data_IF_144351890646
#
_entry.id   IF_144351890646
#
_cell.length_a   1.000
_cell.length_b   1.000
_cell.length_c   1.000
_cell.angle_alpha   90.00
_cell.angle_beta   90.00
_cell.angle_gamma   90.00
#
_symmetry.space_group_name_H-M   'P 1'
#
loop_
_entity.id
_entity.type
_entity.pdbx_description
1 polymer ?
#
# COMPACT_ATOMS: atom_id res chain seq x y z
N UNK A 1 -26.08 1.38 13.22
CA UNK A 1 -25.79 1.03 14.55
C UNK A 1 -24.15 0.85 14.06
N UNK A 2 -24.11 2.16 15.30
CA UNK A 2 -22.93 2.75 14.91
C UNK A 2 -21.65 1.49 16.55
N UNK A 3 -20.73 1.15 15.86
CA UNK A 3 -19.98 0.16 16.74
C UNK A 3 -18.57 1.18 16.94
N UNK A 4 -18.55 0.84 18.40
CA UNK A 4 -17.99 1.63 19.23
C UNK A 4 -16.30 1.35 18.65
N UNK A 5 -15.75 1.97 18.94
CA UNK A 5 -14.26 2.13 18.45
C UNK A 5 -13.81 1.92 19.68
N UNK A 6 -12.47 0.86 19.26
CA UNK A 6 -12.11 -0.05 21.16
C UNK A 6 -10.47 1.14 20.97
N UNK A 7 -10.40 1.78 22.07
CA UNK A 7 -9.40 2.73 22.69
C UNK A 7 -7.73 2.16 22.09
N UNK A 8 -7.84 3.68 21.48
CA UNK A 8 -5.67 3.39 20.86
C UNK A 8 -5.60 3.05 22.11
N UNK A 9 -4.56 2.40 22.24
CA UNK A 9 -3.07 2.02 23.51
C UNK A 9 -2.29 3.31 22.32
N UNK A 10 -2.07 4.21 23.51
CA UNK A 10 -0.87 4.85 23.70
C UNK A 10 0.36 4.18 23.83
N UNK A 11 0.82 4.51 22.88
CA UNK A 11 2.77 3.70 22.50
C UNK A 11 3.17 3.10 21.01
N UNK A 12 3.58 3.75 20.11
CA UNK A 12 3.96 3.82 18.80
C UNK A 12 3.61 4.85 17.78
N UNK A 13 4.84 5.27 17.12
CA UNK A 13 5.03 6.23 16.16
C UNK A 13 3.60 5.90 15.15
N UNK A 14 3.32 6.68 14.66
CA UNK A 14 2.30 6.99 13.53
C UNK A 14 2.30 6.00 12.39
N UNK A 15 1.14 5.25 12.51
CA UNK A 15 1.30 4.03 11.49
C UNK A 15 1.33 4.51 10.68
N UNK A 16 2.62 3.83 9.53
CA UNK A 16 2.60 4.60 7.80
C UNK A 16 2.35 3.74 7.24
N UNK A 17 1.43 2.94 7.25
CA UNK A 17 0.28 2.05 6.60
C UNK A 17 -0.65 1.71 6.89
N UNK A 18 -2.16 2.04 5.93
CA UNK A 18 -3.38 2.26 6.34
C UNK A 18 -3.72 0.48 6.07
N UNK A 19 -4.35 0.15 7.37
CA UNK A 19 -4.91 -1.35 7.56
C UNK A 19 -5.92 -1.65 7.75
N UNK A 20 -6.98 -2.34 7.34
CA UNK A 20 -8.37 -2.54 8.15
C UNK A 20 -8.41 -4.23 8.19
N UNK A 21 -9.04 -4.16 9.55
CA UNK A 21 -9.80 -5.03 10.14
C UNK A 21 -11.15 -5.91 9.61
N UNK A 22 -11.22 -6.97 9.74
CA UNK A 22 -13.07 -7.33 9.35
C UNK A 22 -13.77 -6.66 9.76
N UNK A 23 -14.93 -5.66 9.22
CA UNK A 23 -15.93 -4.89 9.69
C UNK A 23 -15.23 -3.54 9.47
N UNK A 24 -14.12 -3.11 9.37
CA UNK A 24 -13.81 -1.72 9.13
C UNK A 24 -14.16 -1.15 8.11
N UNK A 25 -14.24 0.17 8.07
CA UNK A 25 -15.25 1.08 7.47
C UNK A 25 -14.60 2.63 7.56
N UNK A 26 -13.89 3.36 6.85
CA UNK A 26 -13.24 4.42 7.06
C UNK A 26 -13.56 5.40 5.67
N UNK A 27 -13.82 6.82 5.97
CA UNK A 27 -13.71 7.81 5.07
C UNK A 27 -11.99 7.88 4.77
N UNK A 28 -11.77 8.38 3.41
CA UNK A 28 -10.75 8.58 2.92
C UNK A 28 -10.78 9.44 2.03
N UNK A 29 -9.49 10.00 1.63
CA UNK A 29 -9.60 10.63 0.28
C UNK A 29 -7.69 10.54 0.01
N UNK A 30 -7.59 10.14 -1.58
CA UNK A 30 -6.34 9.74 -2.21
C UNK A 30 -5.93 11.25 -2.08
N UNK A 31 -4.65 11.29 -1.90
CA UNK A 31 -3.90 12.58 -2.07
C UNK A 31 -2.69 12.42 -3.23
N UNK A 32 -2.83 11.58 -4.18
CA UNK A 32 -1.71 11.54 -4.87
C UNK A 32 -2.47 10.47 -6.42
N UNK A 33 -2.16 11.11 -7.62
CA UNK A 33 -2.91 10.47 -9.58
C UNK A 33 -1.96 9.36 -9.24
N UNK A 34 -2.51 8.58 -9.86
CA UNK A 34 -1.99 7.34 -10.38
C UNK A 34 -1.02 7.39 -11.66
N UNK A 35 -1.53 9.09 -12.60
CA UNK A 35 -0.77 9.00 -13.37
C UNK A 35 -0.64 10.59 -13.83
N UNK A 36 0.16 11.03 -14.33
CA UNK A 36 1.05 12.16 -14.70
C UNK A 36 -0.29 13.14 -15.34
N UNK A 37 -0.77 12.17 -16.32
CA UNK A 37 -1.87 12.94 -17.50
C UNK A 37 -3.67 13.22 -16.64
N UNK A 38 -3.65 12.84 -15.24
CA UNK A 38 -4.61 12.70 -14.85
C UNK A 38 -5.45 14.37 -14.44
N UNK A 39 -6.27 14.46 -14.33
CA UNK A 39 -7.09 16.12 -14.55
C UNK A 39 -6.73 17.07 -12.82
N UNK A 40 -6.51 16.71 -12.11
CA UNK A 40 -5.75 17.18 -10.64
C UNK A 40 -4.30 16.74 -10.18
N UNK A 41 -3.65 16.09 -11.29
CA UNK A 41 -2.05 16.03 -11.44
C UNK A 41 -1.82 17.28 -10.40
N UNK A 42 -0.56 16.70 -9.01
CA UNK A 42 0.23 17.67 -8.22
C UNK A 42 1.21 17.50 -8.41
N UNK A 43 2.44 18.38 -9.31
CA UNK A 43 3.91 17.81 -9.40
C UNK A 43 4.68 17.70 -8.02
N UNK A 44 3.96 18.19 -7.07
CA UNK A 44 4.41 18.23 -5.42
C UNK A 44 4.21 17.01 -4.70
N UNK A 45 3.03 16.99 -5.07
CA UNK A 45 2.35 15.34 -4.36
C UNK A 45 3.04 14.58 -5.36
N UNK A 46 3.13 14.14 -6.52
CA UNK A 46 3.64 13.22 -7.24
C UNK A 46 3.02 12.39 -7.72
N UNK A 47 2.79 11.34 -8.15
CA UNK A 47 2.09 10.36 -8.12
C UNK A 47 1.99 8.68 -7.05
N UNK A 48 1.09 8.35 -7.45
CA UNK A 48 1.27 6.62 -6.57
C UNK A 48 2.30 6.23 -7.32
N UNK A 49 3.26 5.21 -6.78
CA UNK A 49 4.14 4.45 -6.81
C UNK A 49 3.58 2.79 -7.02
N UNK A 50 3.71 2.37 -8.53
CA UNK A 50 3.74 0.69 -8.32
C UNK A 50 5.22 -0.18 -8.14
N UNK A 51 5.21 -0.94 -7.10
CA UNK A 51 6.57 -1.87 -6.81
C UNK A 51 6.08 -3.27 -6.69
N UNK A 52 7.06 -4.19 -7.37
CA UNK A 52 6.86 -5.14 -7.56
C UNK A 52 7.21 -6.48 -6.21
N UNK A 53 6.74 -6.70 -5.68
CA UNK A 53 6.82 -7.52 -4.31
C UNK A 53 6.87 -8.86 -4.62
N UNK A 54 8.08 -9.43 -3.81
CA UNK A 54 7.97 -10.83 -3.47
C UNK A 54 7.89 -11.25 -2.54
N UNK A 55 6.23 -12.27 -2.27
CA UNK A 55 6.35 -12.58 -0.95
C UNK A 55 6.49 -14.24 -1.00
N UNK A 56 7.09 -14.38 0.32
CA UNK A 56 7.18 -15.60 0.71
C UNK A 56 6.27 -16.71 1.05
N UNK A 57 6.60 -17.64 0.06
CA UNK A 57 5.63 -18.63 -0.02
C UNK A 57 5.21 -19.53 1.44
N UNK A 58 6.52 -19.57 2.31
CA UNK A 58 6.08 -20.16 3.29
C UNK A 58 5.49 -19.17 4.69
N UNK A 59 5.49 -17.90 4.68
CA UNK A 59 5.18 -16.60 5.54
C UNK A 59 4.78 -15.34 4.67
N UNK A 60 3.36 -15.44 4.63
CA UNK A 60 3.21 -14.12 3.41
C UNK A 60 3.37 -13.20 4.47
N UNK A 61 4.18 -12.65 5.33
CA UNK A 61 4.85 -11.30 6.13
C UNK A 61 5.65 -10.98 5.74
N UNK A 62 6.80 -11.89 5.05
CA UNK A 62 7.63 -11.85 4.83
C UNK A 62 7.98 -11.65 3.24
N UNK A 63 8.33 -10.41 2.97
CA UNK A 63 7.94 -9.57 1.70
C UNK A 63 9.17 -8.69 1.65
N UNK A 64 9.75 -8.42 0.13
CA UNK A 64 10.71 -7.86 -0.53
C UNK A 64 10.25 -7.11 -1.72
N UNK A 65 10.88 -6.27 -1.93
CA UNK A 65 11.02 -5.47 -3.39
C UNK A 65 12.09 -6.81 -4.13
N UNK A 66 10.88 -6.76 -5.30
CA UNK A 66 12.04 -7.46 -6.38
C UNK A 66 13.22 -7.03 -6.82
N UNK A 67 14.26 -7.39 -6.94
CA UNK A 67 15.61 -6.23 -7.25
C UNK A 67 15.83 -6.98 -8.60
N UNK A 68 14.56 -7.47 -9.44
CA UNK A 68 14.99 -7.88 -10.37
C UNK A 68 15.19 -7.06 -11.72
N UNK A 69 14.84 -6.14 -11.60
CA UNK A 69 15.12 -4.74 -12.76
C UNK A 69 16.13 -4.19 -11.69
N UNK A 70 17.03 -3.76 -11.17
CA UNK A 70 17.67 -3.49 -10.26
C UNK A 70 19.33 -3.71 -11.00
N UNK A 71 19.35 -2.32 -11.42
CA UNK A 71 21.29 -2.49 -11.85
C UNK A 71 22.33 -2.93 -10.27
N UNK A 72 21.64 -2.11 -9.37
CA UNK A 72 22.31 -2.14 -8.26
C UNK A 72 22.17 -3.97 -7.52
N UNK A 73 21.35 -4.52 -7.91
CA UNK A 73 21.66 -5.75 -7.37
C UNK A 73 21.70 -6.76 -9.02
N UNK A 74 22.45 -6.08 -9.64
CA UNK A 74 22.86 -7.23 -10.71
C UNK A 74 21.90 -7.79 -11.81
N UNK A 75 20.46 -7.16 -11.63
CA UNK A 75 19.55 -7.66 -12.55
C UNK A 75 19.16 -8.94 -11.79
N UNK A 76 19.09 -9.50 -10.81
CA UNK A 76 19.12 -10.68 -10.47
C UNK A 76 18.02 -10.54 -9.26
N UNK A 77 17.02 -11.33 -8.49
CA UNK A 77 16.37 -11.69 -7.57
C UNK A 77 15.89 -13.14 -7.29
N UNK A 78 16.69 -13.42 -6.69
CA UNK A 78 16.18 -15.24 -5.96
C UNK A 78 15.17 -15.24 -6.00
N UNK A 79 13.74 -15.04 -5.13
CA UNK A 79 12.45 -15.35 -5.20
C UNK A 79 11.72 -15.34 -6.79
N UNK A 80 12.24 -13.90 -7.71
CA UNK A 80 11.68 -13.97 -9.18
C UNK A 80 12.58 -15.06 -9.97
N UNK A 81 13.51 -15.71 -9.77
CA UNK A 81 14.07 -16.78 -10.66
C UNK A 81 13.38 -18.03 -10.08
N UNK A 82 12.85 -18.10 -8.36
CA UNK A 82 12.39 -19.18 -8.51
C UNK A 82 10.96 -19.10 -8.88
N UNK A 83 10.17 -18.28 -9.55
CA UNK A 83 9.15 -18.28 -9.98
C UNK A 83 8.85 -19.25 -11.10
N UNK A 84 10.08 -19.74 -11.40
CA UNK A 84 10.19 -20.89 -13.05
C UNK A 84 9.65 -22.13 -12.24
N UNK A 85 10.21 -22.60 -11.37
CA UNK A 85 9.80 -23.36 -10.60
C UNK A 85 8.61 -23.59 -9.68
N UNK A 86 8.54 -22.65 -8.89
CA UNK A 86 7.31 -22.47 -8.73
C UNK A 86 6.38 -21.46 -8.65
N UNK A 87 5.61 -20.84 -9.11
CA UNK A 87 4.61 -19.72 -9.65
C UNK A 87 4.16 -19.08 -8.59
N UNK A 88 4.29 -19.57 -7.59
CA UNK A 88 3.83 -18.62 -6.06
C UNK A 88 4.30 -17.76 -5.62
N UNK A 89 6.27 -17.62 -5.89
CA UNK A 89 6.81 -16.63 -5.89
C UNK A 89 7.05 -15.59 -6.91
N UNK A 90 6.61 -15.75 -7.94
CA UNK A 90 6.24 -14.88 -8.94
C UNK A 90 6.23 -13.54 -7.88
N UNK A 91 6.68 -12.57 -8.11
CA UNK A 91 6.54 -11.22 -7.67
C UNK A 91 4.99 -10.67 -8.42
N UNK A 92 4.10 -9.50 -7.17
CA UNK A 92 2.84 -9.47 -8.14
C UNK A 92 3.47 -7.46 -7.55
N UNK A 93 2.81 -6.71 -8.49
CA UNK A 93 2.65 -5.59 -8.45
C UNK A 93 1.71 -4.72 -7.59
N UNK A 94 2.48 -4.45 -6.54
CA UNK A 94 1.77 -3.56 -5.78
C UNK A 94 1.18 -2.10 -5.72
N UNK A 95 0.26 -1.28 -5.91
CA UNK A 95 0.35 0.19 -5.51
C UNK A 95 0.62 0.47 -4.65
N UNK A 96 1.24 1.67 -4.36
CA UNK A 96 1.37 2.43 -3.22
C UNK A 96 0.85 3.59 -3.53
N UNK A 97 -0.30 4.13 -2.55
CA UNK A 97 -0.51 6.13 -2.77
C UNK A 97 -0.57 5.93 -1.38
N UNK A 98 -0.56 7.79 -1.09
CA UNK A 98 -1.17 8.41 0.00
C UNK A 98 -1.95 9.16 -0.30
N UNK A 99 -2.71 8.73 0.74
CA UNK A 99 -4.25 8.72 1.56
C UNK A 99 -4.43 9.80 2.87
N UNK A 100 -5.38 10.51 2.85
CA UNK A 100 -5.77 11.01 4.32
C UNK A 100 -6.78 10.08 4.66
N UNK A 101 -6.89 9.41 5.87
CA UNK A 101 -7.73 8.81 6.96
C UNK A 101 -8.55 9.30 8.22
N UNK A 102 -10.02 9.52 7.69
CA UNK A 102 -10.47 10.15 8.59
C UNK A 102 -11.11 8.99 9.47
N UNK A 103 -9.74 9.17 10.88
CA UNK A 103 -9.50 8.28 12.00
C UNK A 103 -10.84 8.44 13.15
N UNK A 104 -11.17 9.83 13.45
CA UNK A 104 -12.64 10.38 14.13
C UNK A 104 -13.13 11.65 12.95
N UNK A 105 -14.44 12.25 13.03
CA UNK A 105 -15.14 13.14 12.83
C UNK A 105 -14.17 14.25 12.58
N UNK A 106 -13.64 14.34 11.41
CA UNK A 106 -13.10 15.52 11.16
C UNK A 106 -11.34 16.03 11.86
N UNK A 107 -10.71 14.47 12.12
CA UNK A 107 -9.51 14.12 12.40
C UNK A 107 -9.24 13.37 11.63
N UNK A 108 -8.10 14.06 10.39
CA UNK A 108 -7.13 12.94 9.24
C UNK A 108 -5.85 12.82 9.88
N UNK A 109 -5.50 11.66 9.35
CA UNK A 109 -4.37 11.10 9.49
C UNK A 109 -3.57 10.55 8.13
N UNK A 110 -2.14 10.99 8.27
CA UNK A 110 -1.69 10.82 6.66
C UNK A 110 -1.15 9.09 6.89
N UNK A 111 -1.60 8.29 5.71
CA UNK A 111 -1.77 6.82 5.96
C UNK A 111 -1.31 6.65 4.14
N UNK A 112 -0.43 5.16 3.96
CA UNK A 112 -0.20 4.82 2.96
C UNK A 112 -1.38 3.31 2.57
N UNK A 113 -1.95 3.50 1.46
CA UNK A 113 -2.63 2.43 1.40
C UNK A 113 -1.82 1.36 0.13
N UNK A 114 -1.83 0.10 0.79
CA UNK A 114 -0.90 -0.69 -0.07
C UNK A 114 -1.66 -1.53 -0.70
N UNK A 115 -1.90 -2.09 -2.01
CA UNK A 115 -2.59 -2.65 -2.53
C UNK A 115 -2.42 -3.09 -3.73
N UNK A 116 -3.28 -4.77 -4.14
CA UNK A 116 -2.90 -5.51 -5.27
C UNK A 116 -3.89 -5.14 -6.13
N UNK A 117 -3.56 -5.94 -7.52
CA UNK A 117 -4.47 -5.58 -8.65
C UNK A 117 -5.55 -6.89 -8.91
N UNK A 118 -5.68 -7.40 -7.88
CA UNK A 118 -6.74 -8.50 -7.64
C UNK A 118 -8.37 -8.51 -7.43
N UNK A 119 -9.22 -9.16 -7.56
CA UNK A 119 -10.97 -8.97 -7.55
C UNK A 119 -11.21 -8.44 -6.05
N UNK A 120 -10.26 -8.71 -5.03
CA UNK A 120 -10.33 -8.73 -3.77
C UNK A 120 -9.64 -7.77 -3.09
N UNK A 121 -9.27 -6.71 -4.10
CA UNK A 121 -8.48 -5.59 -3.73
C UNK A 121 -8.95 -4.65 -5.02
N UNK A 122 -8.49 -3.36 -3.97
CA UNK A 122 -9.11 -1.56 -5.12
C UNK A 122 -8.60 -1.24 -5.90
N UNK A 123 -7.03 -2.11 -6.12
CA UNK A 123 -5.92 -1.75 -7.17
C UNK A 123 -7.23 -1.70 -8.58
N UNK A 124 -7.59 -2.50 -9.04
CA UNK A 124 -8.25 -2.25 -9.95
C UNK A 124 -9.52 -1.45 -10.72
N UNK A 125 -10.12 -0.96 -9.36
CA UNK A 125 -11.28 -0.19 -9.06
C UNK A 125 -10.92 1.24 -9.10
N UNK A 126 -9.30 1.14 -8.50
CA UNK A 126 -8.92 2.59 -8.74
C UNK A 126 -8.49 2.94 -10.52
N UNK A 127 -8.03 2.18 -11.14
CA UNK A 127 -7.88 2.13 -11.93
C UNK A 127 -9.02 2.81 -13.01
N UNK A 128 -10.20 2.31 -12.78
CA UNK A 128 -11.48 2.11 -13.46
C UNK A 128 -12.12 3.52 -13.13
N UNK A 129 -12.03 3.93 -11.60
CA UNK A 129 -12.02 5.31 -11.54
C UNK A 129 -11.28 6.62 -11.90
N UNK A 130 -9.97 6.33 -11.93
CA UNK A 130 -9.39 7.45 -12.80
C UNK A 130 -9.97 7.75 -13.99
N UNK A 131 -10.14 6.44 -14.84
CA UNK A 131 -10.58 6.61 -16.15
C UNK A 131 -12.02 7.32 -16.31
N UNK A 132 -12.64 7.07 -15.42
CA UNK A 132 -14.26 7.21 -15.28
C UNK A 132 -14.47 8.52 -14.98
N UNK A 133 -13.59 9.07 -14.09
CA UNK A 133 -13.59 10.85 -13.71
C UNK A 133 -12.55 11.47 -14.30
N UNK A 134 -11.26 10.79 -14.37
CA UNK A 134 -10.51 11.32 -15.28
C UNK A 134 -9.37 11.87 -13.71
N UNK A 135 -9.85 11.78 -12.37
CA UNK A 135 -9.24 11.83 -11.18
C UNK A 135 -9.68 10.77 -10.48
N UNK A 136 -8.27 10.24 -9.43
CA UNK A 136 -8.83 10.09 -8.10
C UNK A 136 -8.92 10.77 -7.03
N UNK A 137 -8.50 12.16 -6.78
CA UNK A 137 -8.24 13.09 -5.66
C UNK A 137 -9.30 14.12 -5.41
N UNK A 138 -10.38 14.15 -6.29
CA UNK A 138 -11.29 15.27 -6.08
C UNK A 138 -12.32 14.98 -5.15
N UNK A 139 -12.80 13.65 -4.96
CA UNK A 139 -13.42 13.30 -4.22
C UNK A 139 -13.18 12.38 -2.38
N UNK A 140 -14.14 11.90 -1.87
CA UNK A 140 -13.68 11.34 -0.51
C UNK A 140 -14.26 9.53 -1.02
N UNK A 141 -13.78 9.04 -0.76
CA UNK A 141 -14.25 7.42 -0.58
C UNK A 141 -14.58 6.78 0.77
N UNK A 142 -15.28 5.98 0.87
CA UNK A 142 -15.42 4.73 1.41
C UNK A 142 -14.60 3.65 1.52
N UNK A 143 -13.34 3.61 2.31
CA UNK A 143 -12.71 2.14 1.97
C UNK A 143 -12.75 1.02 3.20
N UNK A 144 -13.66 -0.21 2.81
CA UNK A 144 -13.83 -0.83 3.52
C UNK A 144 -13.37 -2.39 3.33
N UNK A 145 -13.70 -3.02 4.21
CA UNK A 145 -12.85 -4.41 5.15
C UNK A 145 -13.91 -5.55 5.18
N UNK A 146 -14.52 -6.83 4.29
CA UNK A 146 -15.38 -7.99 5.12
C UNK A 146 -14.33 -9.04 4.85
N UNK A 147 -14.65 -9.88 5.64
CA UNK A 147 -13.92 -11.19 6.01
C UNK A 147 -12.23 -11.19 6.84
N UNK A 148 -12.03 -11.93 7.44
CA UNK A 148 -10.98 -12.16 8.06
C UNK A 148 -9.69 -13.12 7.51
N UNK A 149 -10.03 -14.03 7.06
CA UNK A 149 -9.26 -15.18 6.42
C UNK A 149 -8.77 -15.05 4.87
N UNK A 150 -8.19 -16.04 4.51
CA UNK A 150 -6.81 -16.09 3.41
C UNK A 150 -8.18 -16.40 1.95
N UNK A 151 -9.54 -16.42 2.55
CA UNK A 151 -10.44 -17.10 1.25
C UNK A 151 -11.39 -16.15 1.24
N UNK A 152 -11.73 -15.61 2.01
CA UNK A 152 -12.88 -14.61 2.31
C UNK A 152 -13.06 -13.03 2.82
N UNK A 153 -11.40 -12.82 2.17
CA UNK A 153 -10.87 -11.17 2.70
C UNK A 153 -11.62 -10.78 1.61
N UNK A 154 -11.97 -9.30 1.56
CA UNK A 154 -12.29 -8.41 0.42
C UNK A 154 -12.67 -7.53 0.52
N UNK A 155 -11.91 -6.30 0.31
CA UNK A 155 -11.86 -5.04 0.34
C UNK A 155 -12.98 -3.84 -0.75
N UNK A 156 -13.80 -3.03 -0.10
CA UNK A 156 -14.55 -2.03 -1.09
C UNK A 156 -14.34 -0.80 -1.00
N UNK A 157 -14.45 -0.36 -2.29
CA UNK A 157 -13.57 1.09 -2.41
C UNK A 157 -15.22 1.65 -3.14
N UNK A 158 -15.65 2.59 -2.12
CA UNK A 158 -17.08 3.52 -2.90
C UNK A 158 -16.77 4.81 -2.84
N UNK A 159 -17.06 5.47 -4.08
CA UNK A 159 -16.85 6.90 -3.92
C UNK A 159 -17.80 7.84 -3.33
N UNK A 160 -17.73 8.28 -2.82
CA UNK A 160 -18.61 9.12 -2.20
C UNK A 160 -18.69 11.51 -2.98
N UNK A 161 -19.37 11.90 -2.02
CA UNK A 161 -18.88 13.19 -2.53
C UNK A 161 -17.74 13.64 -2.98
N UNK A 162 -17.93 14.63 -4.41
CA UNK A 162 -16.67 15.21 -5.01
C UNK A 162 -16.73 16.20 -3.55
N UNK A 163 -15.49 16.94 -3.53
CA UNK A 163 -15.38 18.37 -2.55
C UNK A 163 -13.84 18.72 -2.96
N UNK A 164 -13.85 20.05 -2.26
CA UNK A 164 -12.46 20.45 -2.40
C UNK A 164 -11.47 19.82 -1.13
N UNK A 165 -10.98 19.40 -1.10
CA UNK A 165 -9.40 18.90 -0.15
C UNK A 165 -9.73 19.67 1.35
N UNK A 166 -9.79 19.87 2.38
CA UNK A 166 -10.09 20.95 3.35
C UNK A 166 -8.05 20.91 3.77
N UNK A 167 -8.09 22.27 4.31
CA UNK A 167 -6.90 22.61 4.75
C UNK A 167 -6.75 21.48 5.97
N UNK A 168 -7.12 20.81 7.17
CA UNK A 168 -6.52 19.73 7.80
C UNK A 168 -5.84 18.26 6.86
N UNK A 169 -6.45 17.99 5.44
CA UNK A 169 -5.83 17.25 4.61
C UNK A 169 -4.95 17.70 3.79
N UNK A 170 -4.88 19.22 3.52
CA UNK A 170 -3.87 19.62 2.78
C UNK A 170 -2.39 19.80 3.62
N UNK A 171 -2.20 20.56 4.76
CA UNK A 171 -1.58 20.28 5.42
C UNK A 171 -0.56 18.96 5.96
N UNK A 172 -1.47 17.79 6.11
CA UNK A 172 -0.54 16.53 6.15
C UNK A 172 0.52 16.29 5.63
N UNK A 173 1.43 16.12 5.56
CA UNK A 173 2.88 15.49 5.15
C UNK A 173 2.71 14.01 4.06
N UNK A 174 3.06 14.33 2.82
CA UNK A 174 3.20 12.96 2.57
C UNK A 174 4.09 12.07 3.02
N UNK A 175 4.10 10.56 3.22
CA UNK A 175 5.00 9.36 3.26
C UNK A 175 6.19 9.03 1.54
N UNK A 176 7.03 9.23 2.20
CA UNK A 176 7.39 8.84 0.87
C UNK A 176 7.31 7.08 0.51
N UNK A 177 7.05 7.02 -0.79
CA UNK A 177 6.70 5.64 -0.87
C UNK A 177 7.81 5.02 -1.49
N UNK A 178 8.77 5.70 -1.56
CA UNK A 178 10.19 4.80 -1.80
C UNK A 178 10.42 3.45 -0.71
N UNK A 179 11.63 3.02 -0.91
CA UNK A 179 11.70 2.12 0.17
C UNK A 179 10.15 1.45 0.96
N UNK A 180 9.78 1.73 1.36
CA UNK A 180 8.53 1.09 1.90
C UNK A 180 8.18 -0.19 1.93
N UNK A 181 8.99 -0.97 0.64
CA UNK A 181 9.11 -2.60 1.05
C UNK A 181 10.75 -2.51 0.91
N UNK A 182 11.63 -3.39 1.92
CA UNK A 182 12.69 -3.71 1.86
C UNK A 182 12.97 -3.90 0.54
N UNK A 183 14.61 -3.53 0.21
CA UNK A 183 15.09 -4.50 -1.02
C UNK A 183 16.32 -5.19 -0.10
N UNK A 184 16.18 -6.14 -0.45
CA UNK A 184 17.88 -6.88 0.44
C UNK A 184 18.71 -7.42 -0.73
N UNK A 185 19.95 -7.71 -0.80
CA UNK A 185 21.23 -7.92 -1.28
C UNK A 185 21.20 -9.52 -1.98
N UNK A 186 20.97 -10.20 -3.40
CA UNK A 186 20.78 -11.21 -3.96
C UNK A 186 21.25 -12.54 -2.69
N UNK A 187 22.36 -12.56 -1.98
CA UNK A 187 22.76 -13.56 -1.11
C UNK A 187 21.94 -13.69 0.30
N UNK A 188 21.42 -12.30 0.40
CA UNK A 188 20.37 -13.03 1.86
C UNK A 188 18.76 -12.91 1.68
N UNK A 189 18.32 -12.94 0.21
CA UNK A 189 17.21 -13.20 -0.25
C UNK A 189 16.46 -14.33 0.18
N UNK A 190 17.07 -15.50 -0.27
CA UNK A 190 16.63 -16.64 0.00
C UNK A 190 16.35 -17.05 1.32
N UNK A 191 17.42 -16.73 2.45
CA UNK A 191 17.19 -16.84 3.64
C UNK A 191 16.26 -16.25 4.44
N UNK A 192 16.07 -15.07 3.79
CA UNK A 192 14.88 -14.33 4.24
C UNK A 192 13.65 -14.71 3.98
N UNK A 193 13.43 -15.16 2.73
CA UNK A 193 12.29 -15.49 2.38
C UNK A 193 12.11 -17.17 2.96
N UNK A 194 12.70 -17.68 3.34
CA UNK A 194 13.01 -19.08 3.53
C UNK A 194 12.36 -19.46 4.88
N UNK A 195 13.22 -18.48 5.90
CA UNK A 195 13.26 -18.63 7.29
C UNK A 195 13.02 -17.52 7.77
N UNK A 196 12.70 -16.61 7.51
CA UNK A 196 12.45 -14.85 8.20
C UNK A 196 13.97 -14.02 8.95
N UNK A 197 14.88 -15.13 8.63
CA UNK A 197 16.35 -14.48 9.22
C UNK A 197 17.15 -13.22 8.21
N UNK A 198 17.62 -12.54 8.97
CA UNK A 198 18.39 -11.30 8.08
C UNK A 198 19.80 -11.67 8.80
N UNK A 199 20.92 -12.13 8.05
CA UNK A 199 22.26 -11.71 8.66
C UNK A 199 21.99 -10.28 8.97
N UNK A 200 22.76 -10.55 10.45
CA UNK A 200 22.52 -8.58 11.16
C UNK A 200 22.92 -7.70 10.31
N UNK A 201 21.89 -6.96 10.21
CA UNK A 201 21.87 -5.48 9.90
C UNK A 201 23.12 -4.97 9.63
N UNK A 202 23.96 -4.32 9.08
CA UNK A 202 24.66 -2.85 9.27
C UNK A 202 24.07 -2.35 10.34
N UNK A 203 24.56 -1.70 11.56
CA UNK A 203 23.55 -0.49 12.26
C UNK A 203 24.04 0.81 11.74
N UNK A 204 23.14 1.30 11.63
CA UNK A 204 22.89 2.75 10.75
C UNK A 204 23.00 2.74 9.24
N UNK A 205 21.52 2.80 8.50
CA UNK A 205 21.10 3.72 9.00
C UNK A 205 19.58 3.43 8.23
N UNK A 206 18.47 4.09 9.78
CA UNK A 206 16.97 4.53 9.65
C UNK A 206 17.44 5.64 11.02
#
# INVERSE_FOLDING_TARGET
MEKQIGASSTGGGAKKYFSLKDGDSFKIRFRQELTEDSTNFDSEAGTAMTTNVVTSVINWKWKIASTAQSEQHGYRCWGTEQATSNGRWKPRPHLLINVAVEVEPGNWEPRVVDTTFNQRHIGLTLIEYAKEFGTITDRYYKYARTGSGASDTNYTLIPLEIADEPEAVTALALHDLNGMYMSLPYSEQETYLTTGERASAPASDW
#
